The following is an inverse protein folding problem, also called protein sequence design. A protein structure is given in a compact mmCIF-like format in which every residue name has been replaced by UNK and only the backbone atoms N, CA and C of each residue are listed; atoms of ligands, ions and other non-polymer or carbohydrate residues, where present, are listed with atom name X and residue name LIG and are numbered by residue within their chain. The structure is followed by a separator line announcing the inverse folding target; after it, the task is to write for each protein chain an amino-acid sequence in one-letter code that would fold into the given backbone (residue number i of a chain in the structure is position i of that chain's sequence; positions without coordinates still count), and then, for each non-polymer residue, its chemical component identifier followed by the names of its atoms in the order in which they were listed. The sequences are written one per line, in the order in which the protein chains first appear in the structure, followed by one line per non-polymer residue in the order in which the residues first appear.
data_IF_230438643877
#
_entry.id   IF_230438643877
#
_cell.length_a   1.000
_cell.length_b   1.000
_cell.length_c   1.000
_cell.angle_alpha   90.00
_cell.angle_beta   90.00
_cell.angle_gamma   90.00
#
_symmetry.space_group_name_H-M   'P 1'
#
loop_
_entity.id
_entity.type
_entity.pdbx_description
1 polymer ?
#
# COMPACT_ATOMS: atom_id res chain seq x y z
N UNK A 1 33.09 1.96 -3.18
CA UNK A 1 31.89 1.34 -3.10
C UNK A 1 31.16 1.66 -2.91
N UNK A 2 29.68 1.31 -4.13
CA UNK A 2 28.51 1.91 -4.26
C UNK A 2 27.30 1.87 -3.56
N UNK A 3 26.34 2.82 -2.68
CA UNK A 3 25.92 2.57 -1.77
C UNK A 3 24.51 1.12 -2.09
N UNK A 4 24.57 1.55 -3.51
CA UNK A 4 23.82 0.15 -4.22
C UNK A 4 24.12 -1.48 -3.74
N UNK A 5 25.75 -1.41 -4.07
CA UNK A 5 25.93 -2.73 -3.64
C UNK A 5 25.78 -2.89 -1.93
N UNK A 6 25.79 -2.04 -1.51
CA UNK A 6 25.54 -2.37 -0.02
C UNK A 6 24.00 -2.32 0.55
N UNK A 7 23.21 -1.88 -0.02
CA UNK A 7 21.83 -2.00 -0.46
C UNK A 7 21.08 -3.57 -0.87
N UNK A 8 21.99 -4.01 -1.90
CA UNK A 8 22.03 -5.53 -2.36
C UNK A 8 22.13 -6.28 -1.28
N UNK A 9 23.41 -6.03 -0.62
CA UNK A 9 23.96 -7.48 0.24
C UNK A 9 23.04 -7.13 2.07
N UNK A 10 22.04 -6.02 1.91
CA UNK A 10 21.48 -6.01 3.03
C UNK A 10 20.20 -6.66 2.92
N UNK A 11 19.78 -6.52 1.31
CA UNK A 11 18.07 -7.12 0.91
C UNK A 11 18.46 -9.06 0.76
N UNK A 12 20.29 -9.21 0.55
CA UNK A 12 19.99 -10.30 0.10
C UNK A 12 20.59 -11.17 1.84
N UNK A 13 21.23 -10.62 3.04
CA UNK A 13 21.05 -10.94 4.25
C UNK A 13 19.52 -10.60 4.84
N UNK A 14 18.72 -9.76 4.47
CA UNK A 14 17.38 -10.30 5.37
C UNK A 14 16.88 -11.63 4.67
N UNK A 15 16.77 -11.61 3.23
CA UNK A 15 15.75 -12.89 2.82
C UNK A 15 16.83 -14.43 3.19
N UNK A 16 18.35 -13.86 3.27
CA UNK A 16 19.20 -15.56 3.95
C UNK A 16 18.57 -15.61 5.19
N UNK A 17 18.08 -14.72 6.19
CA UNK A 17 17.80 -14.71 7.71
C UNK A 17 16.18 -15.35 7.30
N UNK A 18 15.58 -14.91 6.82
CA UNK A 18 14.25 -15.50 6.26
C UNK A 18 13.90 -16.64 6.11
N UNK A 19 14.82 -17.36 4.92
CA UNK A 19 15.17 -18.63 4.80
C UNK A 19 15.86 -19.78 5.96
N UNK A 20 16.79 -18.59 6.60
CA UNK A 20 17.03 -19.49 8.16
C UNK A 20 15.91 -19.81 9.20
N UNK A 21 14.95 -19.06 9.33
CA UNK A 21 14.42 -19.28 10.08
C UNK A 21 13.03 -20.23 9.37
N UNK A 22 12.68 -20.53 8.07
CA UNK A 22 11.79 -21.01 7.97
C UNK A 22 12.88 -22.52 7.95
N UNK A 23 13.79 -22.77 7.97
CA UNK A 23 14.70 -23.52 8.05
C UNK A 23 14.81 -24.50 9.71
N UNK A 24 14.21 -23.28 10.38
CA UNK A 24 14.50 -23.61 11.79
C UNK A 24 12.84 -23.92 12.63
N UNK A 25 11.97 -23.47 11.42
CA UNK A 25 10.75 -24.07 11.36
C UNK A 25 10.71 -25.38 11.40
N UNK A 26 10.72 -25.56 10.10
CA UNK A 26 10.53 -27.34 9.70
C UNK A 26 11.49 -28.02 10.41
N UNK A 27 12.89 -27.94 11.16
CA UNK A 27 13.77 -28.66 11.85
C UNK A 27 12.56 -28.55 13.63
N UNK A 28 12.04 -27.43 14.01
CA UNK A 28 11.47 -27.52 14.88
C UNK A 28 10.15 -28.82 14.74
N UNK A 29 9.40 -28.76 13.71
CA UNK A 29 8.16 -29.96 13.31
C UNK A 29 8.90 -31.17 13.26
N UNK A 30 10.40 -31.78 13.02
CA UNK A 30 10.89 -32.50 13.17
C UNK A 30 10.60 -33.66 14.81
N UNK A 31 11.36 -31.73 15.40
CA UNK A 31 11.49 -32.51 16.60
C UNK A 31 10.56 -32.82 17.64
N UNK A 32 9.28 -32.05 17.16
CA UNK A 32 8.05 -32.11 17.36
C UNK A 32 7.68 -33.65 17.08
N UNK A 33 7.55 -33.90 16.07
CA UNK A 33 6.93 -35.08 15.25
C UNK A 33 8.81 -36.50 16.26
N UNK A 34 9.84 -36.28 16.17
CA UNK A 34 10.10 -37.21 17.61
C UNK A 34 9.97 -37.21 18.81
N UNK A 35 9.50 -36.05 19.38
CA UNK A 35 8.85 -36.40 20.90
C UNK A 35 7.68 -37.01 21.00
N UNK A 36 6.81 -36.80 19.60
CA UNK A 36 5.44 -37.48 20.40
C UNK A 36 6.00 -39.28 19.74
N UNK A 37 7.21 -39.96 18.74
CA UNK A 37 7.38 -40.76 19.31
C UNK A 37 8.14 -41.23 19.65
N UNK A 38 8.72 -40.71 20.82
CA UNK A 38 10.02 -41.43 21.91
C UNK A 38 8.73 -41.11 23.39
N UNK A 39 8.17 -40.42 23.18
CA UNK A 39 6.74 -40.43 24.36
C UNK A 39 6.17 -41.49 23.65
N UNK A 40 5.45 -42.12 22.77
CA UNK A 40 4.89 -43.34 22.39
C UNK A 40 5.78 -44.78 23.08
N UNK A 41 7.14 -44.35 23.05
CA UNK A 41 8.15 -45.91 23.24
C UNK A 41 8.26 -45.49 24.90
N UNK A 42 7.91 -44.99 25.66
CA UNK A 42 7.97 -44.58 26.73
C UNK A 42 9.28 -44.38 27.75
N UNK A 43 10.46 -43.47 26.66
CA UNK A 43 11.73 -42.91 26.87
C UNK A 43 11.45 -41.80 27.29
N UNK A 44 10.98 -41.12 28.51
CA UNK A 44 11.08 -39.35 28.74
C UNK A 44 11.61 -38.99 28.99
N UNK A 45 13.56 -39.97 28.83
CA UNK A 45 14.17 -38.93 28.98
C UNK A 45 14.78 -38.34 27.48
N UNK A 46 14.92 -39.16 27.00
CA UNK A 46 15.00 -39.02 25.72
C UNK A 46 13.62 -37.88 24.61
N UNK A 47 12.70 -37.92 25.16
CA UNK A 47 11.48 -36.96 24.81
C UNK A 47 12.10 -35.51 25.13
N UNK A 48 12.67 -35.41 26.57
CA UNK A 48 12.85 -34.21 27.60
C UNK A 48 14.05 -33.80 26.02
N UNK A 49 14.99 -34.45 26.01
CA UNK A 49 15.89 -33.81 24.93
C UNK A 49 15.18 -33.21 23.79
N UNK A 50 14.41 -33.77 22.65
CA UNK A 50 13.68 -33.39 21.81
C UNK A 50 12.70 -32.37 22.31
N UNK A 51 12.21 -32.18 23.13
CA UNK A 51 11.27 -31.05 23.59
C UNK A 51 12.30 -29.57 23.93
N UNK A 52 12.99 -29.67 24.45
CA UNK A 52 14.06 -28.74 24.89
C UNK A 52 14.74 -28.26 23.13
N UNK A 53 15.01 -28.94 22.31
CA UNK A 53 15.29 -28.72 20.91
C UNK A 53 14.43 -28.25 19.90
N UNK A 54 13.25 -28.68 20.59
CA UNK A 54 12.51 -27.88 19.85
C UNK A 54 11.74 -26.34 20.26
N UNK A 55 11.81 -26.31 21.50
CA UNK A 55 11.82 -24.75 22.04
C UNK A 55 13.20 -24.05 21.49
N UNK A 56 14.31 -24.49 21.48
CA UNK A 56 15.66 -23.89 20.90
C UNK A 56 15.16 -23.36 19.99
N UNK A 57 14.88 -24.89 18.91
CA UNK A 57 14.65 -23.61 17.21
C UNK A 57 13.62 -23.21 16.74
N UNK A 58 12.38 -23.16 17.65
CA UNK A 58 11.06 -22.31 17.77
C UNK A 58 12.23 -20.77 18.28
N UNK A 59 12.56 -20.32 19.57
CA UNK A 59 13.48 -19.32 19.62
C UNK A 59 14.82 -18.80 18.71
N UNK A 60 15.30 -19.36 17.99
CA UNK A 60 16.07 -19.15 17.33
C UNK A 60 15.47 -18.88 15.21
N UNK A 61 14.43 -19.63 15.39
CA UNK A 61 13.32 -19.55 14.30
C UNK A 61 12.78 -17.91 14.57
N UNK A 62 12.41 -17.30 15.79
CA UNK A 62 11.84 -15.83 16.01
C UNK A 62 13.07 -14.94 16.07
N UNK A 63 14.01 -15.25 16.16
CA UNK A 63 15.26 -14.12 16.59
C UNK A 63 14.95 -13.94 14.90
N UNK A 64 15.78 -15.13 14.43
CA UNK A 64 16.24 -14.94 12.47
C UNK A 64 15.15 -13.90 12.09
N UNK A 65 14.07 -14.14 12.16
CA UNK A 65 12.51 -13.34 11.35
C UNK A 65 12.75 -12.31 11.86
N UNK A 66 13.23 -11.64 13.47
CA UNK A 66 13.34 -10.41 14.21
C UNK A 66 14.59 -9.78 13.19
N UNK A 67 15.55 -10.34 13.28
CA UNK A 67 17.04 -9.82 12.93
C UNK A 67 16.65 -9.09 11.37
N UNK A 68 16.02 -10.23 10.34
CA UNK A 68 15.44 -10.43 9.00
C UNK A 68 14.54 -8.85 8.88
N UNK A 69 13.62 -8.48 9.34
CA UNK A 69 12.64 -7.52 9.73
C UNK A 69 13.34 -6.04 9.99
N UNK A 70 14.41 -5.93 10.83
CA UNK A 70 15.20 -4.87 11.03
C UNK A 70 16.05 -4.60 10.26
N UNK A 71 16.74 -5.65 9.16
CA UNK A 71 17.45 -5.36 8.61
C UNK A 71 17.09 -4.87 6.97
N UNK A 72 15.88 -5.31 6.98
CA UNK A 72 14.89 -4.68 5.69
C UNK A 72 14.46 -3.73 6.09
N UNK A 73 14.37 -3.53 7.43
CA UNK A 73 14.20 -1.98 7.43
C UNK A 73 14.77 -0.95 7.76
N UNK A 74 16.37 -0.97 7.56
CA UNK A 74 17.29 -0.65 7.34
C UNK A 74 17.65 -0.45 6.09
N UNK A 75 17.24 -1.41 5.34
CA UNK A 75 17.76 -1.29 3.70
C UNK A 75 16.21 -0.57 3.15
N UNK A 76 15.49 -0.55 3.66
CA UNK A 76 14.41 0.28 3.12
C UNK A 76 14.85 2.02 3.48
N UNK A 77 15.64 2.32 4.30
CA UNK A 77 15.96 3.43 4.75
C UNK A 77 16.97 3.34 4.09
N UNK A 78 18.31 3.23 3.35
CA UNK A 78 19.43 2.83 2.66
C UNK A 78 18.81 3.15 1.55
N UNK A 79 17.77 2.44 0.85
CA UNK A 79 17.29 2.25 -0.61
C UNK A 79 16.29 4.19 -0.92
N UNK A 80 15.51 4.84 0.42
CA UNK A 80 15.43 6.07 0.40
C UNK A 80 16.50 6.88 0.11
N UNK A 81 17.50 7.07 1.10
CA UNK A 81 18.50 8.02 0.96
C UNK A 81 19.71 7.52 -0.04
N UNK A 82 20.07 6.65 -1.03
CA UNK A 82 20.27 6.23 -2.34
C UNK A 82 19.48 7.29 -3.52
N UNK A 83 18.30 6.64 -3.51
CA UNK A 83 17.21 8.13 -4.32
C UNK A 83 17.19 9.39 -3.74
N UNK A 84 17.18 9.51 -2.97
CA UNK A 84 16.84 11.37 -2.00
C UNK A 84 18.58 12.04 -2.79
N UNK A 85 19.83 10.93 -2.54
CA UNK A 85 20.78 11.52 -2.83
C UNK A 85 21.34 11.37 -4.76
N UNK A 86 20.57 10.23 -5.45
CA UNK A 86 20.82 10.70 -6.72
C UNK A 86 19.48 12.24 -7.34
N UNK A 87 18.61 12.07 -6.82
CA UNK A 87 17.83 13.44 -6.51
C UNK A 87 18.20 14.79 -6.84
N UNK A 88 18.94 14.77 -4.98
CA UNK A 88 19.92 15.81 -4.95
C UNK A 88 21.10 16.22 -5.93
N UNK A 89 21.39 14.83 -6.40
CA UNK A 89 22.67 15.02 -7.80
C UNK A 89 21.99 15.59 -9.12
N UNK A 90 21.29 15.57 -9.42
CA UNK A 90 20.22 15.35 -10.48
C UNK A 90 19.74 16.92 -10.50
N UNK A 91 19.26 17.79 -9.38
CA UNK A 91 18.61 18.66 -9.30
C UNK A 91 19.85 19.76 -9.02
N UNK A 92 21.26 19.02 -8.79
CA UNK A 92 22.49 20.19 -8.42
C UNK A 92 23.12 20.56 -9.81
N UNK A 93 22.54 19.27 -10.87
CA UNK A 93 23.07 19.55 -12.16
C UNK A 93 22.40 20.37 -13.12
N UNK A 94 20.94 20.52 -12.80
CA UNK A 94 20.01 20.96 -13.42
C UNK A 94 20.55 22.45 -12.71
N UNK A 95 20.46 22.95 -11.45
CA UNK A 95 20.63 24.01 -10.81
C UNK A 95 21.91 24.95 -11.43
N UNK A 96 23.06 23.92 -11.90
CA UNK A 96 24.15 24.54 -12.27
C UNK A 96 23.85 24.68 -14.10
N UNK A 97 23.34 24.09 -14.22
CA UNK A 97 22.65 24.23 -15.95
C UNK A 97 21.77 25.64 -16.40
N UNK A 98 20.80 25.78 -15.13
CA UNK A 98 19.88 26.66 -15.24
C UNK A 98 20.92 27.95 -14.97
N UNK A 99 21.94 28.19 -14.00
CA UNK A 99 22.66 29.17 -13.55
C UNK A 99 23.56 29.77 -14.94
N UNK A 100 23.81 28.62 -15.28
CA UNK A 100 24.60 29.39 -17.22
C UNK A 100 23.82 29.55 -17.72
N UNK A 101 22.22 28.89 -18.07
CA UNK A 101 21.53 29.49 -18.91
C UNK A 101 20.90 30.99 -18.68
N UNK A 102 20.99 31.37 -16.89
CA UNK A 102 20.49 32.39 -16.94
C UNK A 102 21.73 33.38 -16.90
N UNK A 103 22.82 33.36 -16.93
CA UNK A 103 24.30 34.54 -17.49
C UNK A 103 23.97 34.20 -18.98
N UNK A 104 23.54 33.59 -19.39
CA UNK A 104 23.32 33.79 -21.09
C UNK A 104 22.02 34.38 -21.30
N UNK A 105 20.87 34.17 -20.40
CA UNK A 105 19.37 34.58 -20.82
C UNK A 105 19.05 36.31 -20.89
N UNK A 106 19.03 36.99 -22.30
CA UNK A 106 18.96 38.24 -21.94
C UNK A 106 17.39 38.28 -21.77
N UNK A 107 17.18 39.10 -20.00
CA UNK A 107 16.16 39.77 -19.69
C UNK A 107 14.72 39.87 -20.55
N UNK A 108 15.15 40.47 -22.04
CA UNK A 108 14.33 40.89 -22.76
C UNK A 108 13.41 39.47 -23.37
N UNK A 109 14.05 38.67 -23.61
CA UNK A 109 14.07 36.98 -23.85
C UNK A 109 13.20 36.42 -22.90
N UNK A 110 13.32 36.68 -21.70
CA UNK A 110 12.44 36.16 -20.49
C UNK A 110 11.28 36.62 -20.61
N UNK A 111 10.96 38.33 -20.88
CA UNK A 111 9.86 38.96 -20.84
C UNK A 111 8.93 38.15 -22.10
N UNK A 112 9.36 38.01 -23.10
CA UNK A 112 8.52 37.47 -23.88
C UNK A 112 7.98 36.03 -24.00
N UNK A 113 8.86 35.30 -23.08
CA UNK A 113 8.75 33.89 -22.71
C UNK A 113 8.03 33.75 -21.73
N UNK A 114 7.69 35.01 -20.77
CA UNK A 114 6.40 34.81 -19.71
C UNK A 114 5.40 35.45 -20.50
N UNK A 115 5.41 36.21 -21.11
CA UNK A 115 3.83 36.79 -22.34
C UNK A 115 3.39 35.34 -22.87
N UNK A 116 4.61 34.74 -23.67
CA UNK A 116 4.06 33.26 -24.34
C UNK A 116 3.75 32.41 -23.38
N UNK A 117 4.26 32.38 -22.54
CA UNK A 117 3.76 30.92 -21.29
C UNK A 117 2.67 31.80 -20.40
N UNK A 118 1.84 33.18 -20.78
CA UNK A 118 0.90 33.46 -19.93
C UNK A 118 -0.67 32.82 -20.78
N UNK A 119 -0.54 32.64 -22.47
CA UNK A 119 -1.39 33.10 -23.59
C UNK A 119 -1.44 31.28 -23.65
N UNK A 120 -0.47 30.54 -23.58
CA UNK A 120 -0.40 28.80 -23.47
C UNK A 120 -1.27 28.79 -22.44
N UNK A 121 -0.93 29.43 -20.95
CA UNK A 121 -1.29 28.24 -19.98
C UNK A 121 -3.12 28.90 -19.91
N UNK A 122 -3.69 30.16 -20.87
CA UNK A 122 -5.02 30.07 -20.97
C UNK A 122 -5.32 29.46 -21.97
N UNK A 123 -5.15 28.86 -22.90
CA UNK A 123 -5.41 27.93 -23.89
C UNK A 123 -5.60 26.44 -23.11
N UNK A 124 -4.50 26.24 -22.60
CA UNK A 124 -4.48 25.20 -21.82
C UNK A 124 -6.09 24.84 -20.88
N UNK A 125 -6.19 26.19 -19.97
CA UNK A 125 -7.09 25.85 -18.92
C UNK A 125 -8.47 25.49 -20.00
N UNK A 126 -8.79 26.28 -20.98
CA UNK A 126 -9.76 26.64 -22.00
C UNK A 126 -9.87 24.91 -22.64
N UNK A 127 -9.03 24.00 -22.55
CA UNK A 127 -8.58 23.26 -23.39
C UNK A 127 -9.36 22.07 -22.96
N UNK A 128 -8.35 22.05 -21.67
CA UNK A 128 -8.73 20.76 -20.27
C UNK A 128 -10.09 21.07 -19.59
N UNK A 129 -10.97 22.52 -19.54
CA UNK A 129 -12.35 22.49 -19.31
C UNK A 129 -13.06 22.12 -20.73
N UNK A 130 -12.71 22.76 -21.86
CA UNK A 130 -13.30 21.56 -23.20
C UNK A 130 -13.25 20.37 -23.56
N UNK A 131 -12.23 19.88 -22.73
CA UNK A 131 -12.14 18.24 -22.67
C UNK A 131 -13.13 17.97 -21.17
N UNK A 132 -12.58 18.50 -20.21
CA UNK A 132 -13.32 18.04 -19.23
C UNK A 132 -15.07 17.97 -19.29
N UNK A 133 -15.41 18.60 -20.04
CA UNK A 133 -16.83 19.14 -20.68
C UNK A 133 -17.18 17.78 -21.45
N UNK A 134 -16.15 17.32 -22.47
CA UNK A 134 -16.88 16.36 -23.19
C UNK A 134 -16.44 14.98 -22.82
N UNK A 135 -15.50 14.74 -21.65
CA UNK A 135 -15.36 13.66 -20.66
C UNK A 135 -16.13 13.33 -19.90
N UNK A 136 -17.14 14.15 -19.20
CA UNK A 136 -18.20 14.16 -18.64
C UNK A 136 -19.26 13.46 -19.16
N UNK A 137 -19.34 14.18 -20.37
CA UNK A 137 -20.73 13.94 -21.20
C UNK A 137 -20.75 12.12 -21.91
N UNK A 138 -19.77 11.16 -21.65
CA UNK A 138 -18.78 10.37 -22.29
C UNK A 138 -18.79 9.05 -20.82
N UNK A 139 -18.62 9.32 -19.45
CA UNK A 139 -18.87 8.73 -18.62
C UNK A 139 -19.69 8.64 -17.71
N UNK A 140 -20.32 9.54 -17.94
CA UNK A 140 -22.07 9.08 -17.97
C UNK A 140 -22.66 8.29 -18.30
N UNK A 141 -22.12 7.81 -19.68
CA UNK A 141 -23.06 6.36 -20.35
C UNK A 141 -21.90 5.66 -20.08
N UNK A 142 -20.51 5.29 -19.23
CA UNK A 142 -19.87 4.31 -19.64
C UNK A 142 -20.00 3.75 -17.75
N UNK A 143 -20.30 4.96 -16.37
CA UNK A 143 -19.98 4.32 -15.46
C UNK A 143 -21.50 4.95 -14.76
N UNK A 144 -22.74 4.28 -14.67
CA UNK A 144 -23.75 5.30 -14.11
C UNK A 144 -23.68 4.82 -12.88
N UNK A 145 -24.40 6.36 -11.92
CA UNK A 145 -24.34 7.05 -10.64
C UNK A 145 -24.22 5.87 -10.21
N UNK A 146 -25.60 4.98 -10.23
CA UNK A 146 -26.09 3.77 -9.36
C UNK A 146 -25.33 2.89 -9.35
N UNK A 147 -24.33 2.43 -10.71
CA UNK A 147 -23.51 1.31 -10.19
C UNK A 147 -21.93 2.05 -9.28
N UNK A 148 -21.62 3.05 -9.22
CA UNK A 148 -21.02 3.57 -8.11
C UNK A 148 -21.19 3.71 -6.85
N UNK A 149 -22.30 4.10 -6.81
CA UNK A 149 -22.66 4.52 -5.40
C UNK A 149 -22.86 2.98 -4.73
N UNK A 150 -23.63 1.76 -5.77
CA UNK A 150 -23.67 0.31 -4.77
C UNK A 150 -21.93 -0.49 -4.97
N UNK A 151 -21.24 -0.43 -5.47
CA UNK A 151 -19.95 -0.63 -5.44
C UNK A 151 -19.34 0.55 -4.07
N UNK A 152 -19.85 1.68 -3.54
CA UNK A 152 -19.18 2.05 -2.44
C UNK A 152 -20.00 1.64 -1.45
N UNK A 153 -21.28 1.12 -1.31
CA UNK A 153 -22.04 0.58 0.01
C UNK A 153 -21.66 -0.61 0.10
N UNK A 154 -21.13 -1.49 -1.02
CA UNK A 154 -20.86 -2.30 -0.75
C UNK A 154 -19.34 -2.46 -0.21
N UNK A 155 -18.20 -1.41 -0.59
CA UNK A 155 -17.24 -1.33 0.26
C UNK A 155 -17.40 -0.85 1.33
N UNK A 156 -18.10 -0.05 1.86
CA UNK A 156 -18.60 0.50 3.17
C UNK A 156 -18.71 -0.72 3.78
N UNK A 157 -20.17 -1.81 3.74
CA UNK A 157 -20.24 -2.83 4.33
C UNK A 157 -19.28 -3.75 4.78
N UNK A 158 -18.41 -3.87 3.91
CA UNK A 158 -17.30 -4.90 3.79
C UNK A 158 -16.56 -3.85 4.93
N UNK A 159 -16.01 -3.12 4.84
CA UNK A 159 -15.22 -1.91 5.89
C UNK A 159 -15.89 -1.61 7.29
N UNK A 160 -17.32 -2.23 7.68
CA UNK A 160 -17.51 -2.10 8.78
C UNK A 160 -17.95 -3.46 9.62
N UNK A 161 -18.05 -4.62 8.20
CA UNK A 161 -17.85 -5.89 9.02
C UNK A 161 -16.65 -6.05 9.49
N UNK A 162 -15.26 -5.29 8.53
CA UNK A 162 -13.95 -5.89 9.05
C UNK A 162 -13.88 -5.01 10.62
N UNK A 163 -13.87 -4.11 11.01
CA UNK A 163 -13.91 -3.09 12.07
C UNK A 163 -14.94 -3.60 12.88
N UNK A 164 -16.02 -4.33 12.90
CA UNK A 164 -16.57 -5.07 13.91
C UNK A 164 -16.29 -6.52 14.40
N UNK A 165 -15.00 -7.13 13.67
CA UNK A 165 -14.32 -8.33 13.94
C UNK A 165 -13.15 -8.16 14.35
N UNK A 166 -12.81 -6.86 14.22
CA UNK A 166 -11.72 -6.27 15.44
C UNK A 166 -12.06 -6.26 16.59
N UNK A 167 -13.18 -6.17 16.88
CA UNK A 167 -13.80 -5.53 18.31
C UNK A 167 -13.81 -6.48 19.16
N UNK A 168 -12.97 -7.26 20.42
CA UNK A 168 -13.70 -8.30 21.35
C UNK A 168 -15.17 -8.56 21.74
N UNK A 169 -15.28 -9.72 21.09
CA UNK A 169 -16.96 -10.53 21.27
C UNK A 169 -17.53 -10.41 22.53
N UNK A 170 -17.56 -9.23 23.70
CA UNK A 170 -17.89 -9.09 24.41
C UNK A 170 -19.04 -8.18 24.63
N UNK A 171 -19.91 -7.57 24.23
CA UNK A 171 -20.89 -6.49 24.41
C UNK A 171 -22.10 -6.83 23.56
N UNK A 172 -23.36 -6.79 24.47
CA UNK A 172 -24.59 -7.29 24.28
C UNK A 172 -25.23 -6.07 24.17
N UNK A 173 -25.17 -5.65 22.68
CA UNK A 173 -25.79 -4.56 22.17
C UNK A 173 -27.17 -4.98 21.38
N UNK A 174 -28.20 -5.07 21.74
CA UNK A 174 -29.76 -5.07 21.29
C UNK A 174 -29.86 -4.31 20.21
N UNK A 175 -29.50 -3.81 19.54
CA UNK A 175 -30.13 -2.63 18.25
C UNK A 175 -30.89 -3.85 17.27
N UNK A 176 -32.32 -2.81 17.69
CA UNK A 176 -33.38 -3.18 16.70
C UNK A 176 -32.90 -3.21 14.95
N UNK A 177 -33.26 -4.45 14.00
CA UNK A 177 -33.52 -4.53 13.01
C UNK A 177 -34.43 -3.35 12.08
N UNK A 178 -33.79 -1.90 12.00
CA UNK A 178 -34.50 -1.21 11.24
C UNK A 178 -34.21 -1.39 9.89
N UNK A 179 -34.78 -2.34 9.04
CA UNK A 179 -35.13 -2.03 7.43
C UNK A 179 -35.07 -0.64 7.13
N UNK A 180 -34.43 0.08 6.67
CA UNK A 180 -34.51 1.00 5.73
C UNK A 180 -34.38 0.62 4.32
N UNK A 181 -35.58 0.89 4.26
CA UNK A 181 -36.26 0.46 2.59
C UNK A 181 -36.01 1.01 1.27
N UNK A 182 -35.22 0.19 0.40
CA UNK A 182 -34.43 0.37 -0.60
C UNK A 182 -35.28 1.06 -1.18
N UNK A 183 -36.53 2.42 -1.52
CA UNK A 183 -37.23 2.69 -2.03
C UNK A 183 -37.44 4.43 -2.60
N UNK A 184 -35.85 4.77 -2.42
CA UNK A 184 -35.92 6.14 -3.05
C UNK A 184 -35.60 6.60 -4.40
N UNK A 185 -35.35 5.88 -5.19
CA UNK A 185 -35.14 6.17 -6.89
C UNK A 185 -36.29 5.95 -8.09
N UNK A 186 -37.10 5.06 -7.06
CA UNK A 186 -38.71 5.22 -8.11
C UNK A 186 -39.41 5.96 -8.18
N UNK A 187 -39.17 6.53 -6.95
CA UNK A 187 -40.48 8.01 -6.46
C UNK A 187 -39.91 8.94 -6.91
N UNK A 188 -38.34 9.03 -7.20
CA UNK A 188 -37.73 10.30 -7.69
C UNK A 188 -38.06 10.09 -9.28
N UNK A 189 -37.52 9.01 -10.01
CA UNK A 189 -38.18 9.15 -11.19
C UNK A 189 -39.50 9.61 -11.85
N UNK A 190 -40.56 8.89 -11.02
CA UNK A 190 -41.59 9.37 -10.85
C UNK A 190 -41.99 10.73 -10.64
N UNK A 191 -41.70 11.38 -9.83
CA UNK A 191 -41.87 12.70 -9.57
C UNK A 191 -40.67 14.09 -10.45
N UNK A 192 -39.96 13.19 -11.20
CA UNK A 192 -39.44 14.24 -12.56
C UNK A 192 -40.03 13.68 -13.94
N UNK A 193 -40.60 12.74 -13.80
CA UNK A 193 -41.17 12.04 -15.13
C UNK A 193 -43.18 13.04 -14.80
N UNK A 194 -43.53 13.52 -14.05
CA UNK A 194 -44.37 14.12 -13.76
C UNK A 194 -44.24 15.91 -13.72
N UNK A 195 -42.73 15.98 -13.54
CA UNK A 195 -42.77 17.37 -13.66
C UNK A 195 -42.16 17.63 -15.07
N UNK A 196 -41.74 16.42 -16.25
CA UNK A 196 -41.51 16.69 -17.04
C UNK A 196 -43.09 16.99 -18.09
N UNK A 197 -44.08 16.17 -17.81
CA UNK A 197 -45.11 16.38 -18.70
C UNK A 197 -46.51 17.18 -18.44
N UNK A 198 -45.90 18.29 -17.45
CA UNK A 198 -46.35 19.40 -16.86
C UNK A 198 -45.83 20.70 -18.15
#
# INVERSE_FOLDING_TARGET
MSLDKHLFELKFAAKQLEKSAQRCEKQEKVEKDKLTAAIKKGNMEVAQVHAENAIRKKNEAVNYIRMAARIDAVAARVQTAATQKRVTSSMSGVVKAMESAMKTMNLEKVQQLMDRFERDFENLDVHTATMERTMDGTTVLNAPKSQVDALIAEAADKAGIELNAELPSNVPSTVPTAAQSVADDSDLTQRLAALRNM
#
